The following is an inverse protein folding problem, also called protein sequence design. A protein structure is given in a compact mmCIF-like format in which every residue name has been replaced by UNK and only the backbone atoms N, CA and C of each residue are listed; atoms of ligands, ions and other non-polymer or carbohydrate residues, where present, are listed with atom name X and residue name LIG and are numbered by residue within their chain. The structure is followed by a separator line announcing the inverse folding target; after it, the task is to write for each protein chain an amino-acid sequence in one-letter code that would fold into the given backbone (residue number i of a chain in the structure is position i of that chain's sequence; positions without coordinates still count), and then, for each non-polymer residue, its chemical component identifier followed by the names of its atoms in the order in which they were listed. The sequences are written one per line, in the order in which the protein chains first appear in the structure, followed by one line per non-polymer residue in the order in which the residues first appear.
data_IF_404066329327
#
_entry.id   IF_404066329327
#
_cell.length_a   1.000
_cell.length_b   1.000
_cell.length_c   1.000
_cell.angle_alpha   90.00
_cell.angle_beta   90.00
_cell.angle_gamma   90.00
#
_symmetry.space_group_name_H-M   'P 1'
#
loop_
_entity.id
_entity.type
_entity.pdbx_description
1 polymer ?
#
# COMPACT_ATOMS: atom_id res chain seq x y z
N UNK A 1 -13.86 0.67 -1.23
CA UNK A 1 -13.26 0.83 -2.34
C UNK A 1 -11.95 1.98 -2.06
N UNK A 2 -10.91 1.47 -2.96
CA UNK A 2 -9.77 2.50 -3.47
C UNK A 2 -9.31 2.20 -4.66
N UNK A 3 -9.25 3.62 -4.82
CA UNK A 3 -8.93 3.93 -6.29
C UNK A 3 -7.64 4.19 -6.84
N UNK A 4 -7.15 3.45 -7.76
CA UNK A 4 -5.34 3.81 -8.10
C UNK A 4 -5.58 3.79 -9.15
N UNK A 5 -5.04 4.92 -9.79
CA UNK A 5 -4.70 5.12 -10.90
C UNK A 5 -3.60 4.38 -11.67
N UNK A 6 -3.22 4.44 -12.74
CA UNK A 6 -2.19 3.34 -13.82
C UNK A 6 -1.15 4.21 -13.67
N UNK A 7 -0.80 5.19 -12.66
CA UNK A 7 0.34 5.66 -12.24
C UNK A 7 0.98 5.37 -11.19
N UNK A 8 0.09 5.18 -10.45
CA UNK A 8 -0.15 4.71 -8.67
C UNK A 8 0.60 2.97 -9.14
N UNK A 9 -0.55 2.18 -9.65
CA UNK A 9 -0.32 1.05 -9.77
C UNK A 9 1.10 0.92 -9.94
N UNK A 10 1.37 1.29 -11.60
CA UNK A 10 2.54 1.45 -12.14
C UNK A 10 4.13 1.50 -10.46
N UNK A 11 4.15 2.40 -9.93
CA UNK A 11 4.83 2.68 -8.93
C UNK A 11 5.24 1.52 -8.09
N UNK A 12 3.73 1.02 -7.58
CA UNK A 12 3.61 0.39 -6.39
C UNK A 12 4.46 -1.47 -7.41
N UNK A 13 4.23 -1.64 -8.58
CA UNK A 13 4.72 -2.71 -9.13
C UNK A 13 5.80 -2.47 -9.40
N UNK A 14 6.43 -0.86 -9.94
CA UNK A 14 7.85 -1.40 -10.12
C UNK A 14 8.64 -1.37 -8.46
N UNK A 15 8.54 -0.75 -7.42
CA UNK A 15 8.52 -0.57 -6.54
C UNK A 15 9.11 -1.96 -5.86
N UNK A 16 7.74 -2.88 -6.14
CA UNK A 16 7.78 -4.25 -5.62
C UNK A 16 8.73 -5.09 -6.17
N UNK A 17 9.03 -5.20 -7.87
CA UNK A 17 9.75 -6.08 -8.51
C UNK A 17 11.08 -5.11 -8.38
N UNK A 18 11.51 -4.15 -8.03
CA UNK A 18 13.33 -3.97 -7.71
C UNK A 18 13.38 -4.18 -6.62
N UNK A 19 12.68 -4.53 -5.44
CA UNK A 19 13.18 -5.05 -4.36
C UNK A 19 13.29 -6.27 -4.05
N UNK A 20 12.44 -7.26 -5.01
CA UNK A 20 12.38 -8.52 -4.87
C UNK A 20 13.96 -8.93 -5.08
N UNK A 21 14.41 -10.03 -4.10
CA UNK A 21 13.34 -10.92 -3.17
C UNK A 21 12.79 -10.49 -1.92
N UNK A 22 13.56 -8.87 -1.63
CA UNK A 22 13.28 -8.37 -0.14
C UNK A 22 11.63 -7.99 -0.49
N UNK A 23 11.03 -8.09 0.88
CA UNK A 23 9.89 -6.94 0.58
C UNK A 23 10.00 -5.55 0.36
N UNK A 24 8.94 -4.62 0.08
CA UNK A 24 9.11 -3.56 -0.41
C UNK A 24 7.81 -2.93 0.71
N UNK A 25 7.45 -1.38 0.60
CA UNK A 25 6.95 -0.65 1.12
C UNK A 25 6.67 0.36 1.33
N UNK A 26 5.60 1.31 1.43
CA UNK A 26 5.23 2.54 1.72
C UNK A 26 4.16 2.93 1.63
N UNK A 27 3.81 3.91 2.18
CA UNK A 27 2.53 4.80 2.16
C UNK A 27 1.97 5.55 1.14
N UNK A 28 0.68 5.08 1.31
CA UNK A 28 -0.82 5.86 0.42
C UNK A 28 -0.76 7.01 0.94
N UNK A 29 -0.49 7.39 -0.65
CA UNK A 29 -1.62 9.29 0.13
C UNK A 29 -1.76 9.65 -0.72
N UNK A 30 -3.45 10.30 -0.32
CA UNK A 30 -4.26 10.32 -1.15
C UNK A 30 -5.34 11.43 -0.62
N UNK A 31 -6.99 10.81 -0.63
CA UNK A 31 -7.95 11.38 -0.31
C UNK A 31 -8.74 10.79 0.10
N UNK A 32 -9.89 10.56 1.56
CA UNK A 32 -10.69 9.89 1.73
C UNK A 32 -12.21 11.10 0.95
N UNK A 33 -13.30 9.91 0.49
CA UNK A 33 -14.09 10.62 0.15
C UNK A 33 -15.19 10.11 1.26
N UNK A 34 -16.60 10.96 1.22
CA UNK A 34 -17.39 11.08 1.72
C UNK A 34 -18.34 9.43 2.20
N UNK A 35 -17.87 9.06 1.32
CA UNK A 35 -18.51 7.37 1.39
C UNK A 35 -18.03 6.21 2.15
N UNK A 36 -17.23 6.86 2.54
CA UNK A 36 -15.53 6.05 2.95
C UNK A 36 -14.52 5.60 2.06
N UNK A 37 -15.01 5.66 0.65
CA UNK A 37 -14.04 5.30 -0.16
C UNK A 37 -12.71 6.20 -0.20
N UNK A 38 -11.45 5.39 -0.97
CA UNK A 38 -10.25 6.50 -1.23
C UNK A 38 -9.52 6.56 -2.11
N UNK A 39 -9.19 7.77 -2.49
CA UNK A 39 -8.88 8.05 -3.83
C UNK A 39 -6.68 8.22 -3.68
N UNK A 40 -5.84 7.25 -3.96
CA UNK A 40 -4.83 7.33 -4.00
C UNK A 40 -4.63 8.00 -5.18
N UNK A 41 -3.32 9.45 -4.72
CA UNK A 41 -2.85 10.21 -5.49
C UNK A 41 -1.79 9.84 -5.58
N UNK A 42 -0.92 9.26 -4.56
CA UNK A 42 0.87 8.95 -4.95
C UNK A 42 1.16 7.90 -3.67
N UNK A 43 2.20 7.27 -4.01
CA UNK A 43 3.16 6.49 -3.35
C UNK A 43 3.74 7.37 -2.18
N UNK A 44 4.13 7.36 -1.38
CA UNK A 44 5.57 7.59 -0.08
C UNK A 44 6.27 6.20 0.04
N UNK A 45 7.37 6.25 -0.70
CA UNK A 45 8.03 4.93 -0.40
C UNK A 45 8.76 4.88 0.89
N UNK A 46 9.34 3.65 1.61
CA UNK A 46 9.75 3.36 2.48
C UNK A 46 11.07 2.82 2.26
N UNK A 47 12.32 3.19 3.12
CA UNK A 47 13.31 2.14 3.22
C UNK A 47 12.93 1.10 4.12
N UNK A 48 13.58 0.12 3.51
CA UNK A 48 13.49 -1.38 4.57
C UNK A 48 14.22 -0.86 5.65
N UNK A 49 14.00 -0.59 7.00
CA UNK A 49 15.36 -0.07 8.25
C UNK A 49 15.83 -1.00 8.88
N UNK A 50 15.26 -2.80 8.20
CA UNK A 50 15.50 -3.69 8.97
C UNK A 50 17.27 -4.20 8.40
N UNK A 51 17.31 -5.21 9.59
CA UNK A 51 18.20 -6.05 9.23
C UNK A 51 18.77 -6.75 7.79
N UNK A 52 19.78 -7.02 7.24
CA UNK A 52 19.26 -7.19 5.42
C UNK A 52 18.56 -8.70 5.71
N UNK A 53 18.93 -9.89 6.44
CA UNK A 53 18.44 -11.13 6.35
C UNK A 53 16.53 -10.86 6.73
N UNK A 54 16.50 -10.16 7.51
CA UNK A 54 15.09 -9.71 7.84
C UNK A 54 14.43 -8.89 7.15
N UNK A 55 14.79 -8.67 6.18
CA UNK A 55 14.26 -7.17 4.57
C UNK A 55 13.60 -8.45 4.18
N UNK A 56 13.88 -9.22 4.20
CA UNK A 56 13.82 -10.78 3.32
C UNK A 56 12.23 -10.85 3.54
N UNK A 57 11.74 -10.85 4.49
CA UNK A 57 10.52 -11.09 5.03
C UNK A 57 9.24 -10.11 5.95
N UNK A 58 9.93 -9.29 5.89
CA UNK A 58 9.16 -8.12 7.10
C UNK A 58 9.75 -6.51 6.31
N UNK A 59 8.86 -5.55 6.33
CA UNK A 59 8.99 -4.32 6.15
C UNK A 59 9.04 -3.96 7.60
N UNK A 60 10.14 -2.77 8.43
CA UNK A 60 9.73 -2.41 9.35
C UNK A 60 9.26 -1.03 9.12
N UNK A 61 8.03 -0.43 10.08
CA UNK A 61 7.56 0.83 9.60
C UNK A 61 8.16 1.51 10.93
N UNK A 62 8.40 2.78 11.31
CA UNK A 62 8.83 3.14 12.29
C UNK A 62 7.93 4.40 12.65
N UNK A 63 7.86 4.89 13.73
CA UNK A 63 7.02 6.08 13.80
C UNK A 63 7.65 7.53 13.85
N UNK A 64 8.97 7.62 13.08
CA UNK A 64 9.13 8.86 12.05
C UNK A 64 8.93 8.32 10.96
N UNK A 65 8.78 7.66 10.21
CA UNK A 65 8.58 7.28 8.46
C UNK A 65 7.58 7.97 8.97
N UNK A 66 6.17 7.12 9.86
CA UNK A 66 4.55 7.87 9.30
C UNK A 66 4.54 8.93 9.68
N UNK A 67 5.10 9.68 10.42
CA UNK A 67 5.33 11.33 10.80
C UNK A 67 5.77 12.17 9.46
N UNK A 68 7.01 11.70 9.13
CA UNK A 68 7.63 12.15 7.74
C UNK A 68 6.30 12.31 6.88
N UNK A 69 5.36 11.03 6.66
CA UNK A 69 4.84 10.38 5.19
C UNK A 69 3.42 11.48 5.47
N UNK A 70 3.03 12.23 7.40
CA UNK A 70 1.82 12.75 7.26
C UNK A 70 2.74 14.16 7.14
N UNK A 71 3.55 14.48 7.22
CA UNK A 71 4.01 15.98 7.07
C UNK A 71 4.33 16.47 5.64
N UNK A 72 4.41 15.12 4.44
CA UNK A 72 4.51 15.12 3.27
C UNK A 72 3.71 15.23 2.64
N UNK A 73 2.28 14.47 3.37
CA UNK A 73 0.80 15.09 2.91
C UNK A 73 0.25 16.10 2.97
N UNK A 74 0.27 16.67 4.35
CA UNK A 74 -0.45 17.62 4.70
C UNK A 74 0.34 18.88 4.50
N UNK A 75 1.65 18.91 3.86
CA UNK A 75 2.35 20.03 2.86
C UNK A 75 1.42 19.85 1.75
N UNK A 76 0.70 18.78 1.09
CA UNK A 76 0.09 18.77 -0.24
C UNK A 76 -1.23 18.98 -0.01
N UNK A 77 -1.69 18.81 1.10
CA UNK A 77 -3.12 19.14 1.57
C UNK A 77 -3.75 18.04 1.46
N UNK A 78 -3.03 16.71 1.74
CA UNK A 78 -3.63 15.02 1.53
C UNK A 78 -3.66 14.90 2.70
N UNK A 79 -3.67 13.51 2.63
CA UNK A 79 -3.73 12.60 4.55
C UNK A 79 -3.07 10.78 3.36
N UNK A 80 -2.36 10.43 4.83
CA UNK A 80 -2.23 9.18 4.65
C UNK A 80 -3.17 8.30 4.64
N UNK A 81 -3.67 7.31 4.08
CA UNK A 81 -4.45 7.09 3.87
C UNK A 81 -4.31 5.64 3.41
N UNK A 82 -3.25 4.68 3.99
CA UNK A 82 -2.73 3.11 3.75
C UNK A 82 -1.40 3.16 3.58
N UNK A 83 -1.53 2.32 3.40
CA UNK A 83 0.24 1.74 3.32
C UNK A 83 0.21 0.25 2.26
N UNK A 84 0.93 -0.03 1.24
CA UNK A 84 1.24 -0.56 0.12
C UNK A 84 2.43 -1.43 0.87
N UNK A 85 2.73 -2.74 0.37
CA UNK A 85 3.83 -3.71 0.56
C UNK A 85 4.02 -4.83 -0.12
N UNK A 86 4.85 -5.95 -0.45
CA UNK A 86 4.54 -6.94 -1.43
C UNK A 86 4.85 -7.75 -0.36
N UNK A 87 4.70 -9.58 -1.11
CA UNK A 87 5.14 -10.77 -0.72
C UNK A 87 5.66 -11.13 -1.73
N UNK A 88 7.21 -11.74 -1.60
CA UNK A 88 8.03 -11.99 -2.17
C UNK A 88 7.22 -13.37 -2.11
N UNK A 89 7.17 -14.36 -3.76
CA UNK A 89 6.59 -15.90 -3.66
C UNK A 89 5.69 -16.28 -2.78
N UNK A 90 4.44 -15.33 -2.56
CA UNK A 90 3.38 -15.39 -1.36
C UNK A 90 2.53 -14.84 -1.82
N UNK A 91 1.11 -15.28 -1.69
CA UNK A 91 -0.19 -14.98 -2.24
C UNK A 91 -0.23 -13.23 -1.55
N UNK A 92 -1.14 -12.48 -2.11
CA UNK A 92 -1.19 -11.14 -1.76
C UNK A 92 -2.07 -10.90 -0.85
N UNK A 93 -2.15 -11.71 -0.03
CA UNK A 93 -2.98 -12.20 1.33
C UNK A 93 -2.57 -11.97 2.46
N UNK A 94 -3.20 -10.71 3.62
CA UNK A 94 -2.25 -10.49 4.82
C UNK A 94 -1.96 -11.37 5.74
N UNK A 95 -0.79 -11.52 6.36
CA UNK A 95 -0.21 -12.06 7.30
C UNK A 95 -0.80 -12.49 8.52
N UNK A 96 -0.23 -12.91 9.34
CA UNK A 96 -0.49 -12.58 10.92
C UNK A 96 0.05 -11.19 11.24
N UNK A 97 0.75 -11.14 11.20
CA UNK A 97 2.04 -10.06 11.27
C UNK A 97 1.27 -8.81 10.45
N UNK A 98 0.98 -8.78 9.39
CA UNK A 98 0.16 -7.55 9.12
C UNK A 98 -1.67 -7.68 9.88
N UNK A 99 -1.78 -8.32 9.96
CA UNK A 99 -3.09 -8.28 11.36
C UNK A 99 -2.99 -7.31 12.56
N UNK A 100 -2.10 -8.08 13.18
CA UNK A 100 -1.42 -7.86 14.43
C UNK A 100 -1.05 -6.08 14.67
N UNK A 101 -0.68 -5.69 13.25
CA UNK A 101 -0.02 -4.40 12.87
C UNK A 101 -0.87 -3.21 12.57
N UNK A 102 -1.89 -3.56 11.90
CA UNK A 102 -2.61 -2.79 11.19
C UNK A 102 -3.66 -1.57 11.62
N UNK A 103 -4.14 -0.87 11.16
CA UNK A 103 -5.14 0.40 11.27
C UNK A 103 -6.09 -0.26 10.81
N UNK A 104 -7.34 0.36 11.83
CA UNK A 104 -8.33 -0.09 10.72
C UNK A 104 -9.40 1.09 9.39
N UNK A 105 -8.45 1.81 10.02
CA UNK A 105 -9.05 3.04 9.10
C UNK A 105 -8.14 3.02 7.68
N UNK A 106 -6.98 2.36 7.58
CA UNK A 106 -5.93 2.59 5.86
C UNK A 106 -6.51 1.28 5.56
N UNK A 107 -6.40 1.15 4.23
CA UNK A 107 -6.70 0.75 3.04
C UNK A 107 -4.95 -0.14 2.64
N UNK A 108 -5.24 -1.73 3.11
CA UNK A 108 -3.48 -1.86 2.75
C UNK A 108 -3.75 -2.65 1.30
N UNK A 109 -2.40 -2.10 0.46
CA UNK A 109 -2.45 -2.83 -0.49
C UNK A 109 -1.35 -3.67 -0.68
N UNK A 110 -1.39 -5.15 -0.96
CA UNK A 110 -0.10 -6.20 -1.19
C UNK A 110 0.01 -6.41 -2.76
N UNK A 111 1.02 -6.42 -2.96
CA UNK A 111 1.67 -6.42 -4.07
C UNK A 111 1.94 -8.75 -3.92
N UNK A 112 1.54 -9.71 -4.66
CA UNK A 112 2.11 -10.60 -4.77
C UNK A 112 3.49 -10.87 -5.61
N UNK A 113 4.60 -10.86 -5.67
CA UNK A 113 5.78 -10.73 -6.67
C UNK A 113 5.87 -12.61 -6.98
N UNK A 114 5.92 -13.21 -7.80
CA UNK A 114 6.60 -14.09 -7.66
C UNK A 114 7.10 -14.67 -9.29
N UNK A 115 8.47 -15.06 -8.61
CA UNK A 115 9.58 -14.83 -9.34
C UNK A 115 10.19 -13.56 -9.77
N UNK A 116 9.87 -12.30 -9.52
CA UNK A 116 10.29 -10.90 -10.07
C UNK A 116 9.21 -10.15 -10.85
N UNK A 117 8.32 -11.09 -11.01
CA UNK A 117 7.11 -10.27 -11.37
C UNK A 117 5.86 -10.17 -10.67
N UNK A 118 5.15 -9.22 -10.75
CA UNK A 118 3.88 -9.09 -10.26
C UNK A 118 2.65 -9.75 -10.57
N UNK A 119 2.25 -10.51 -9.52
CA UNK A 119 1.11 -11.82 -10.40
C UNK A 119 -0.27 -11.65 -9.63
N UNK A 120 0.16 -10.22 -8.64
CA UNK A 120 -1.39 -9.87 -8.06
C UNK A 120 -1.68 -8.88 -7.07
N UNK A 121 -2.50 -8.01 -7.21
CA UNK A 121 -2.49 -7.27 -6.36
C UNK A 121 -4.17 -6.85 -5.92
N UNK A 122 -4.18 -6.98 -4.71
CA UNK A 122 -5.30 -7.07 -3.82
C UNK A 122 -5.12 -5.62 -2.95
N UNK A 123 -6.24 -5.23 -2.34
CA UNK A 123 -6.33 -4.42 -0.58
C UNK A 123 -7.52 -4.90 0.33
N UNK A 124 -7.06 -4.99 1.26
CA UNK A 124 -7.05 -5.10 2.22
C UNK A 124 -8.08 -4.26 3.31
N UNK A 125 -8.89 -4.31 4.16
CA UNK A 125 -9.22 -3.20 5.32
C UNK A 125 -9.90 -4.14 6.62
N UNK A 126 -8.89 -3.45 7.21
CA UNK A 126 -9.12 -3.76 8.87
C UNK A 126 -10.74 -3.81 9.11
N UNK A 127 -11.30 -4.68 9.97
CA UNK A 127 -12.44 -4.43 10.53
C UNK A 127 -12.53 -3.48 11.64
N UNK A 128 -13.33 -2.57 12.22
CA UNK A 128 -13.09 -1.86 12.90
C UNK A 128 -13.20 -2.41 14.36
N UNK A 129 -12.99 -3.59 14.80
CA UNK A 129 -13.13 -4.32 16.05
C UNK A 129 -11.71 -5.15 15.76
N UNK A 130 -11.28 -4.95 14.78
CA UNK A 130 -9.49 -6.08 14.52
C UNK A 130 -9.72 -7.12 14.94
N UNK A 131 -10.86 -7.56 14.30
CA UNK A 131 -11.20 -9.16 14.09
C UNK A 131 -10.31 -9.50 12.92
N UNK A 132 -10.24 -9.22 11.78
CA UNK A 132 -10.14 -9.56 10.35
C UNK A 132 -9.91 -8.26 9.50
N UNK A 133 -9.21 -8.89 8.47
CA UNK A 133 -9.41 -8.06 7.25
C UNK A 133 -10.32 -8.61 6.36
N UNK A 134 -10.98 -7.52 5.67
CA UNK A 134 -12.36 -7.91 4.73
C UNK A 134 -11.03 -7.29 3.45
N UNK A 135 -11.22 -8.18 2.20
CA UNK A 135 -10.92 -8.00 1.23
C UNK A 135 -11.96 -6.28 0.27
N UNK A 136 -10.84 -5.53 0.04
CA UNK A 136 -11.50 -4.04 -0.55
C UNK A 136 -11.53 -4.12 -2.04
N UNK A 137 -12.05 -3.60 -2.31
CA UNK A 137 -12.51 -3.67 -4.09
C UNK A 137 -11.53 -2.64 -4.73
N UNK A 138 -10.31 -2.85 -5.77
CA UNK A 138 -9.44 -2.05 -6.13
C UNK A 138 -10.21 -1.42 -7.23
N UNK A 139 -10.38 -0.24 -7.97
CA UNK A 139 -10.83 0.70 -8.42
C UNK A 139 -9.36 0.83 -9.69
N UNK A 140 -9.28 0.75 -11.01
CA UNK A 140 -8.21 1.56 -11.69
C UNK A 140 -8.78 2.47 -12.54
N UNK A 141 -8.22 3.64 -12.53
CA UNK A 141 -8.68 4.95 -13.69
C UNK A 141 -7.72 5.14 -14.20
N UNK A 142 -7.92 5.16 -15.77
CA UNK A 142 -7.20 5.71 -16.76
C UNK A 142 -6.80 7.42 -16.46
N UNK A 143 -5.80 7.50 -16.39
CA UNK A 143 -4.88 8.88 -16.08
C UNK A 143 -5.28 9.83 -17.48
N UNK A 144 -5.67 11.20 -17.09
CA UNK A 144 -6.33 12.13 -17.57
C UNK A 144 -7.19 12.02 -18.93
N UNK A 145 -7.03 10.76 -19.35
CA UNK A 145 -7.96 10.62 -20.65
C UNK A 145 -9.08 10.85 -20.81
N UNK A 146 -9.77 10.34 -19.45
CA UNK A 146 -10.91 10.24 -19.40
C UNK A 146 -11.67 11.70 -19.09
N UNK A 147 -10.82 12.21 -18.90
CA UNK A 147 -11.10 13.47 -18.08
C UNK A 147 -11.59 14.42 -19.31
N UNK A 148 -11.40 13.96 -20.48
CA UNK A 148 -12.20 14.64 -21.34
C UNK A 148 -13.03 13.87 -21.73
N UNK A 149 -12.27 12.56 -21.23
CA UNK A 149 -13.28 11.99 -21.94
C UNK A 149 -13.80 12.49 -21.99
#
# INVERSE_FOLDING_TARGET
MVILNEKVLSSITAHAERDYPHECGGMLIGHFAADGGKTVAEIYPLENAREEEARHNRVLILPKDVMRAERYARDKKLDVIGYYHSHPDSPAVPSQYDLDHALPVWSYVIASVVKGKVADVLSWKMENDRSRFNEENIQTEEFATNAHG
#
